data_IF_916737960623
#
_entry.id   IF_916737960623
#
_cell.length_a   1.000
_cell.length_b   1.000
_cell.length_c   1.000
_cell.angle_alpha   90.00
_cell.angle_beta   90.00
_cell.angle_gamma   90.00
#
_symmetry.space_group_name_H-M   'P 1'
#
loop_
_entity.id
_entity.type
_entity.pdbx_description
1 polymer ?
#
# COMPACT_ATOMS: atom_id res chain seq x y z
N UNK A 1 44.31 6.66 -15.20
CA UNK A 1 43.88 5.24 -14.76
C UNK A 1 42.41 5.36 -14.58
N UNK A 2 41.38 6.13 -15.15
CA UNK A 2 39.97 6.36 -14.74
C UNK A 2 39.23 5.17 -14.14
N UNK A 3 38.54 5.18 -13.27
CA UNK A 3 37.94 4.06 -12.48
C UNK A 3 36.24 3.97 -13.68
N UNK A 4 35.84 3.29 -14.55
CA UNK A 4 34.76 3.79 -15.14
C UNK A 4 33.41 3.23 -13.35
N UNK A 5 32.82 3.74 -13.00
CA UNK A 5 31.90 3.54 -12.13
C UNK A 5 30.97 2.79 -12.56
N UNK A 6 30.28 1.93 -13.14
CA UNK A 6 29.32 0.48 -13.64
C UNK A 6 27.92 1.21 -12.62
N UNK A 7 27.17 1.91 -13.18
CA UNK A 7 25.82 2.41 -12.73
C UNK A 7 24.57 1.91 -13.30
N UNK A 8 24.99 0.34 -13.27
CA UNK A 8 23.78 -0.87 -13.44
C UNK A 8 23.53 -1.05 -12.34
N UNK A 9 22.83 -0.10 -11.21
CA UNK A 9 22.34 -0.85 -9.86
C UNK A 9 20.61 -0.20 -10.60
N UNK A 10 20.27 -0.90 -11.99
CA UNK A 10 19.12 -0.72 -12.08
C UNK A 10 18.01 -1.33 -11.41
N UNK A 11 16.97 -1.74 -10.27
CA UNK A 11 15.78 -2.68 -10.65
C UNK A 11 16.14 -3.68 -9.88
N UNK A 12 16.56 -3.38 -8.71
CA UNK A 12 16.26 -4.55 -7.30
C UNK A 12 15.02 -3.66 -6.31
N UNK A 13 14.34 -3.63 -6.91
CA UNK A 13 13.48 -2.90 -5.91
C UNK A 13 12.86 -4.26 -5.24
N UNK A 14 12.40 -5.07 -4.22
CA UNK A 14 11.72 -6.12 -4.69
C UNK A 14 10.29 -5.78 -4.80
N UNK A 15 10.09 -6.50 -5.73
CA UNK A 15 8.18 -5.89 -5.88
C UNK A 15 7.70 -6.30 -4.64
N UNK A 16 7.26 -5.12 -4.24
CA UNK A 16 6.49 -4.93 -3.43
C UNK A 16 5.00 -5.85 -3.81
N UNK A 17 4.30 -6.72 -2.58
CA UNK A 17 3.18 -7.00 -2.73
C UNK A 17 2.09 -6.17 -3.13
N UNK A 18 1.32 -6.16 -4.37
CA UNK A 18 -0.09 -5.52 -4.40
C UNK A 18 -1.08 -6.61 -3.73
N UNK A 19 -2.28 -5.77 -2.89
CA UNK A 19 -3.28 -6.40 -2.39
C UNK A 19 -4.69 -5.80 -2.75
N UNK A 20 -5.36 -6.90 -3.23
CA UNK A 20 -7.02 -5.93 -3.54
C UNK A 20 -7.40 -5.27 -2.73
N UNK A 21 -7.68 -4.05 -2.81
CA UNK A 21 -7.87 -3.11 -1.89
C UNK A 21 -9.33 -3.55 -1.31
N UNK A 22 -10.22 -3.93 -2.16
CA UNK A 22 -11.57 -4.73 -1.69
C UNK A 22 -11.35 -5.89 -0.91
N UNK A 23 -10.58 -6.85 -1.08
CA UNK A 23 -10.28 -7.50 -0.25
C UNK A 23 -9.62 -7.53 1.16
N UNK A 24 -8.90 -6.53 0.98
CA UNK A 24 -7.91 -5.99 2.26
C UNK A 24 -9.17 -5.37 2.94
N UNK A 25 -9.76 -4.48 2.64
CA UNK A 25 -10.83 -3.93 3.46
C UNK A 25 -11.93 -5.02 4.06
N UNK A 26 -12.28 -6.28 3.54
CA UNK A 26 -13.26 -7.09 4.02
C UNK A 26 -12.27 -8.12 4.98
N UNK A 27 -11.01 -8.59 5.00
CA UNK A 27 -10.68 -8.40 5.86
C UNK A 27 -10.21 -7.78 7.17
N UNK A 28 -10.26 -6.86 6.96
CA UNK A 28 -9.47 -5.62 8.40
C UNK A 28 -11.00 -5.18 8.78
N UNK A 29 -12.40 -5.41 8.17
CA UNK A 29 -13.76 -5.11 8.46
C UNK A 29 -13.93 -3.50 8.53
N UNK A 30 -12.92 -2.86 7.15
CA UNK A 30 -13.69 -1.67 6.64
C UNK A 30 -14.99 -1.51 6.27
N UNK A 31 -15.52 -0.69 6.71
CA UNK A 31 -16.75 -0.09 6.23
C UNK A 31 -16.45 0.65 4.55
N UNK A 32 -17.82 -0.43 4.07
CA UNK A 32 -18.12 0.14 2.70
C UNK A 32 -18.01 1.56 2.26
N UNK A 33 -18.51 1.97 2.98
CA UNK A 33 -17.68 4.10 2.85
C UNK A 33 -16.45 3.96 2.83
N UNK A 34 -15.91 3.63 3.62
CA UNK A 34 -14.23 3.55 3.00
C UNK A 34 -13.67 2.66 2.33
N UNK A 35 -14.25 1.73 2.17
CA UNK A 35 -13.55 1.03 0.79
C UNK A 35 -14.04 1.65 -0.44
N UNK A 36 -14.93 1.73 -0.48
CA UNK A 36 -15.45 3.17 -2.09
C UNK A 36 -14.18 3.92 -2.28
N UNK A 37 -13.74 5.21 -0.97
CA UNK A 37 -12.85 5.95 -0.87
C UNK A 37 -11.34 5.39 -1.31
N UNK A 38 -11.20 4.09 -0.53
CA UNK A 38 -9.72 3.96 -0.93
C UNK A 38 -10.18 2.84 -2.40
N UNK A 39 -10.89 2.43 -2.99
CA UNK A 39 -10.63 2.25 -4.43
C UNK A 39 -10.86 2.79 -4.99
N UNK A 40 -11.37 4.71 -5.28
CA UNK A 40 -11.33 5.55 -5.52
C UNK A 40 -9.68 6.17 -5.81
N UNK A 41 -9.21 6.27 -4.08
CA UNK A 41 -8.02 6.87 -4.32
C UNK A 41 -6.77 5.77 -4.56
N UNK A 42 -6.64 5.03 -4.69
CA UNK A 42 -5.69 4.00 -4.77
C UNK A 42 -5.94 2.71 -5.98
N UNK A 43 -7.36 3.09 -6.59
CA UNK A 43 -7.60 1.91 -7.57
C UNK A 43 -7.82 0.78 -6.95
N UNK A 44 -7.97 -0.44 -7.84
CA UNK A 44 -7.87 -2.03 -7.44
C UNK A 44 -7.51 -2.68 -6.67
N UNK A 45 -5.84 -2.09 -6.98
CA UNK A 45 -4.85 -2.75 -6.18
C UNK A 45 -3.41 -1.74 -5.81
N UNK A 46 -3.46 -2.27 -4.20
CA UNK A 46 -2.99 -1.02 -3.31
C UNK A 46 -1.67 -1.73 -2.62
N UNK A 47 -0.34 -1.14 -2.47
CA UNK A 47 0.74 -1.73 -1.89
C UNK A 47 0.20 -1.69 -0.17
N UNK A 48 0.93 -2.54 0.51
CA UNK A 48 0.31 -2.90 2.00
C UNK A 48 0.69 -1.22 2.90
N UNK A 49 1.46 -0.37 2.51
CA UNK A 49 1.53 0.92 2.88
C UNK A 49 0.93 2.05 2.68
N UNK A 50 0.47 1.96 1.33
CA UNK A 50 -0.73 2.88 0.80
C UNK A 50 -1.93 2.49 1.98
N UNK A 51 -2.48 1.23 1.62
CA UNK A 51 -3.53 0.50 2.63
C UNK A 51 -3.35 1.19 4.01
N UNK A 52 -1.95 0.87 4.68
CA UNK A 52 -1.96 1.15 5.88
C UNK A 52 -1.97 2.62 6.23
N UNK A 53 -1.66 3.21 5.47
CA UNK A 53 -1.46 4.77 5.22
C UNK A 53 -2.94 6.07 5.15
N UNK A 54 -3.60 5.29 4.43
CA UNK A 54 -4.80 5.59 3.88
C UNK A 54 -6.13 5.18 4.93
N UNK A 55 -5.96 3.44 5.65
CA UNK A 55 -7.12 2.74 6.41
C UNK A 55 -7.43 3.75 6.87
N UNK A 56 -8.61 3.93 7.82
CA UNK A 56 -9.22 4.88 8.72
C UNK A 56 -9.00 4.71 9.73
N UNK A 57 -8.75 5.69 10.53
CA UNK A 57 -8.21 5.82 11.97
C UNK A 57 -8.56 4.68 13.23
N UNK A 58 -8.29 3.67 13.08
CA UNK A 58 -8.82 2.85 14.28
C UNK A 58 -8.80 3.63 16.00
N UNK A 59 -9.95 3.83 16.16
CA UNK A 59 -10.33 4.13 17.32
C UNK A 59 -9.45 4.28 18.69
N UNK A 60 -8.60 4.64 18.64
CA UNK A 60 -7.66 4.89 20.14
C UNK A 60 -8.72 4.01 21.21
N UNK A 61 -8.56 2.84 21.55
CA UNK A 61 -9.16 2.33 22.90
C UNK A 61 -8.19 3.18 24.40
N UNK A 62 -8.92 4.30 24.78
CA UNK A 62 -8.56 4.53 25.90
C UNK A 62 -8.85 3.74 26.54
N UNK A 63 -7.97 3.00 27.93
CA UNK A 63 -8.19 2.08 28.35
C UNK A 63 -7.42 2.73 29.71
#
# INVERSE_FOLDING_TARGET
>A
MSKHINDQKLNSQPHQPVFDVVEHCIRHSISSKDQGKLLSLLGKFASRHELETNAPPKRPRFR
#
